data_IF_983662710248
#
_entry.id   IF_983662710248
#
_cell.length_a   1.000
_cell.length_b   1.000
_cell.length_c   1.000
_cell.angle_alpha   90.00
_cell.angle_beta   90.00
_cell.angle_gamma   90.00
#
_symmetry.space_group_name_H-M   'P 1'
#
loop_
_entity.id
_entity.type
_entity.pdbx_description
1 polymer ?
#
# COMPACT_ATOMS: atom_id res chain seq x y z
N UNK A 1 -4.31 -5.31 -47.45
CA UNK A 1 -3.42 -4.91 -47.01
C UNK A 1 -3.17 -4.59 -45.36
N UNK A 2 -3.31 -5.40 -44.46
CA UNK A 2 -2.99 -4.93 -43.42
C UNK A 2 -1.52 -5.71 -43.03
N UNK A 3 -0.67 -4.90 -42.21
CA UNK A 3 0.85 -5.69 -41.75
C UNK A 3 1.09 -5.05 -39.92
N UNK A 4 1.37 -6.13 -39.59
CA UNK A 4 2.01 -5.54 -38.23
C UNK A 4 3.52 -4.64 -38.29
N UNK A 5 3.25 -3.72 -37.99
CA UNK A 5 4.21 -2.37 -37.51
C UNK A 5 5.49 -2.68 -36.26
N UNK A 6 4.26 -3.18 -35.03
CA UNK A 6 5.21 -3.33 -33.61
C UNK A 6 4.59 -4.50 -32.91
N UNK A 7 4.88 -5.09 -31.92
CA UNK A 7 4.57 -6.30 -31.32
C UNK A 7 5.64 -5.60 -29.90
N UNK A 8 4.65 -6.30 -28.80
CA UNK A 8 4.98 -5.76 -27.12
C UNK A 8 4.39 -6.61 -26.39
N UNK A 9 4.61 -6.51 -25.07
CA UNK A 9 3.82 -6.69 -24.11
C UNK A 9 2.98 -5.56 -23.23
N UNK A 10 2.00 -6.08 -22.99
CA UNK A 10 0.97 -5.26 -22.03
C UNK A 10 0.38 -5.47 -21.26
N UNK A 11 -0.87 -4.99 -20.43
CA UNK A 11 -1.66 -5.55 -19.56
C UNK A 11 -3.15 -5.48 -20.17
N UNK A 12 -3.56 -6.39 -20.05
CA UNK A 12 -4.86 -6.80 -20.35
C UNK A 12 -5.74 -6.01 -19.29
N UNK A 13 -6.54 -5.12 -20.13
CA UNK A 13 -7.52 -3.92 -19.75
C UNK A 13 -8.52 -4.49 -18.96
N UNK A 14 -9.04 -6.03 -19.00
CA UNK A 14 -9.94 -6.46 -17.77
C UNK A 14 -8.97 -7.38 -16.75
N UNK A 15 -8.27 -7.81 -17.22
CA UNK A 15 -7.57 -8.84 -16.31
C UNK A 15 -6.37 -8.65 -15.63
N UNK A 16 -5.71 -7.42 -15.85
CA UNK A 16 -4.37 -6.78 -15.70
C UNK A 16 -3.06 -8.32 -15.95
N UNK A 17 -3.70 -8.79 -16.53
CA UNK A 17 -2.22 -10.13 -16.40
C UNK A 17 -1.67 -9.60 -17.57
N UNK A 18 -0.23 -9.68 -17.80
CA UNK A 18 0.09 -9.79 -18.95
C UNK A 18 -0.38 -10.67 -20.48
N UNK A 19 0.14 -9.37 -21.16
CA UNK A 19 -0.70 -9.90 -22.43
C UNK A 19 0.09 -9.47 -23.30
N UNK A 20 0.28 -10.05 -24.88
CA UNK A 20 0.82 -9.60 -26.01
C UNK A 20 -0.43 -8.59 -26.84
N UNK A 21 0.57 -7.37 -27.13
CA UNK A 21 -0.13 -6.23 -27.55
C UNK A 21 0.63 -6.00 -29.25
N UNK A 22 0.03 -5.69 -30.14
CA UNK A 22 0.05 -5.71 -31.78
C UNK A 22 0.10 -4.19 -32.32
N UNK A 23 0.54 -3.10 -33.07
CA UNK A 23 0.41 -1.95 -33.91
C UNK A 23 0.08 -2.32 -34.92
N UNK A 24 -1.29 -2.52 -35.99
CA UNK A 24 -1.27 -3.15 -37.19
C UNK A 24 -1.96 -1.89 -37.96
N UNK A 25 -1.01 -1.32 -39.14
CA UNK A 25 -1.48 -0.72 -40.28
C UNK A 25 -2.49 -1.24 -41.49
N UNK A 26 -3.39 -0.44 -41.35
CA UNK A 26 -4.67 -0.84 -42.01
C UNK A 26 -4.92 0.32 -43.57
N UNK A 27 -4.49 -0.41 -44.69
CA UNK A 27 -4.38 0.28 -46.25
C UNK A 27 -3.57 1.71 -46.11
N UNK A 28 -3.80 2.13 -47.37
CA UNK A 28 -2.87 3.49 -47.62
C UNK A 28 -3.35 4.52 -46.82
N UNK A 29 -3.78 4.69 -46.06
CA UNK A 29 -4.28 6.15 -45.02
C UNK A 29 -3.47 6.38 -43.72
N UNK A 30 -2.92 5.58 -43.58
CA UNK A 30 -1.83 5.31 -42.63
C UNK A 30 -2.81 5.47 -41.12
N UNK A 31 -3.72 4.01 -41.52
CA UNK A 31 -4.17 3.99 -40.39
C UNK A 31 -3.59 2.78 -39.34
N UNK A 32 -3.75 2.88 -38.03
CA UNK A 32 -3.30 2.17 -37.35
C UNK A 32 -4.49 1.67 -36.26
N UNK A 33 -3.57 0.07 -36.02
CA UNK A 33 -4.69 -0.49 -35.33
C UNK A 33 -4.15 -0.80 -34.15
N UNK A 34 -4.32 -0.58 -33.03
CA UNK A 34 -3.39 -1.33 -31.67
C UNK A 34 -4.55 -2.71 -31.35
N UNK A 35 -3.95 -3.34 -30.74
CA UNK A 35 -4.71 -4.79 -30.37
C UNK A 35 -4.06 -5.19 -29.27
N UNK A 36 -4.96 -5.68 -28.01
CA UNK A 36 -3.97 -6.33 -26.83
C UNK A 36 -4.46 -7.89 -26.88
N UNK A 37 -3.96 -8.93 -27.10
CA UNK A 37 -4.74 -9.95 -26.97
C UNK A 37 -4.41 -10.86 -25.75
N UNK A 38 -5.31 -11.30 -25.06
CA UNK A 38 -5.29 -11.78 -23.50
C UNK A 38 -5.68 -13.34 -23.53
N UNK A 39 -4.54 -14.40 -23.09
CA UNK A 39 -4.35 -15.63 -23.28
C UNK A 39 -4.56 -16.04 -21.83
N UNK A 40 -5.00 -15.39 -21.05
CA UNK A 40 -5.22 -15.65 -19.56
C UNK A 40 -7.22 -15.64 -19.29
N UNK A 41 -8.15 -14.30 -19.84
CA UNK A 41 -9.26 -13.86 -19.79
C UNK A 41 -9.71 -14.14 -21.13
N UNK A 42 -9.10 -13.79 -21.71
CA UNK A 42 -9.54 -14.31 -23.47
C UNK A 42 -9.73 -12.93 -23.89
N UNK A 43 -9.66 -11.91 -23.20
CA UNK A 43 -10.21 -10.75 -24.07
C UNK A 43 -9.49 -9.79 -25.57
N UNK A 44 -10.06 -9.43 -26.36
CA UNK A 44 -8.95 -9.31 -27.31
C UNK A 44 -9.78 -7.25 -27.45
N UNK A 45 -9.05 -6.54 -26.89
CA UNK A 45 -9.06 -5.14 -26.57
C UNK A 45 -8.39 -4.61 -27.93
N UNK A 46 -9.12 -3.68 -29.16
CA UNK A 46 -8.64 -3.18 -29.99
C UNK A 46 -9.63 -1.58 -30.28
N UNK A 47 -8.26 -0.74 -30.77
CA UNK A 47 -8.28 1.00 -31.01
C UNK A 47 -8.02 0.94 -32.20
N UNK A 48 -8.93 1.71 -33.17
CA UNK A 48 -8.34 2.31 -34.73
C UNK A 48 -7.72 4.02 -34.34
N UNK A 49 -6.80 4.03 -34.29
CA UNK A 49 -5.90 4.91 -34.78
C UNK A 49 -6.15 5.56 -36.31
N UNK A 50 -6.68 6.69 -36.39
CA UNK A 50 -6.74 7.10 -37.92
C UNK A 50 -5.82 9.06 -37.45
N UNK A 51 -4.40 8.98 -38.55
CA UNK A 51 -3.94 10.19 -37.92
C UNK A 51 -5.17 11.26 -38.91
N UNK A 52 -5.73 12.16 -37.77
CA UNK A 52 -6.25 13.17 -38.10
C UNK A 52 -5.27 14.49 -38.94
N UNK A 53 -6.06 13.76 -40.30
CA UNK A 53 -6.19 14.77 -41.67
C UNK A 53 -6.01 16.27 -41.02
N UNK A 54 -5.01 16.68 -40.59
CA UNK A 54 -5.09 18.34 -39.77
C UNK A 54 -5.17 19.28 -41.11
N UNK A 55 -6.48 19.24 -41.53
CA UNK A 55 -6.62 20.70 -42.54
C UNK A 55 -6.00 21.94 -41.02
N UNK A 56 -5.60 23.11 -41.90
CA UNK A 56 -4.51 24.16 -41.17
C UNK A 56 -5.55 24.66 -39.84
N UNK A 57 -5.70 23.83 -38.50
CA UNK A 57 -6.42 24.46 -37.06
C UNK A 57 -5.94 25.03 -37.05
N UNK A 58 -6.52 26.41 -36.76
CA UNK A 58 -5.35 27.66 -36.38
C UNK A 58 -4.91 26.95 -35.09
N UNK A 59 -3.79 26.59 -34.55
CA UNK A 59 -3.40 26.24 -33.54
C UNK A 59 -3.52 27.14 -32.96
N UNK A 60 -4.55 27.17 -31.92
CA UNK A 60 -5.09 27.99 -30.45
C UNK A 60 -3.90 27.24 -29.47
N UNK A 61 -2.62 27.94 -29.15
CA UNK A 61 -1.78 27.59 -28.70
C UNK A 61 -2.35 27.12 -27.16
N UNK A 62 -2.60 25.12 -27.59
CA UNK A 62 -3.09 25.23 -26.35
C UNK A 62 -2.44 25.40 -25.04
N UNK A 63 -2.60 26.17 -24.43
CA UNK A 63 -2.01 25.89 -22.44
C UNK A 63 -0.97 25.28 -22.43
N UNK A 64 0.13 25.51 -22.09
CA UNK A 64 0.92 24.02 -21.71
C UNK A 64 0.66 23.64 -20.45
N UNK A 65 0.59 22.37 -20.41
CA UNK A 65 0.03 21.39 -19.35
C UNK A 65 1.32 21.62 -18.92
N UNK A 66 1.05 22.58 -17.33
CA UNK A 66 2.12 22.79 -16.10
C UNK A 66 1.63 21.71 -15.22
N UNK A 67 2.80 20.05 -15.48
CA UNK A 67 2.84 19.26 -14.41
C UNK A 67 3.15 19.93 -12.91
N UNK A 68 2.45 19.49 -11.70
CA UNK A 68 2.73 19.80 -10.67
C UNK A 68 4.28 19.23 -11.00
N UNK A 69 5.19 19.91 -9.65
CA UNK A 69 6.54 19.21 -9.94
C UNK A 69 6.69 18.00 -8.80
N UNK A 70 7.95 17.15 -9.21
CA UNK A 70 8.30 15.89 -8.79
C UNK A 70 8.43 16.09 -7.42
N UNK A 71 7.60 15.48 -6.49
CA UNK A 71 7.32 15.32 -4.95
C UNK A 71 8.98 14.61 -5.03
N UNK A 72 9.60 15.01 -4.28
CA UNK A 72 10.85 14.50 -3.71
C UNK A 72 10.29 12.88 -2.71
N UNK A 73 10.84 11.74 -3.23
CA UNK A 73 10.60 10.33 -2.85
C UNK A 73 10.36 10.70 -1.17
N UNK A 74 10.08 10.28 -0.42
CA UNK A 74 9.28 10.54 1.00
C UNK A 74 10.62 9.78 1.47
N UNK A 75 11.67 10.15 2.35
CA UNK A 75 12.86 9.00 2.45
C UNK A 75 11.87 8.15 3.18
N UNK A 76 12.72 6.79 3.30
CA UNK A 76 12.52 5.54 3.45
C UNK A 76 12.11 5.33 5.63
N UNK A 77 11.20 5.18 5.29
CA UNK A 77 10.50 4.94 6.92
C UNK A 77 11.39 3.74 7.32
N UNK A 78 11.89 3.75 8.62
CA UNK A 78 12.50 2.75 9.43
C UNK A 78 11.67 2.41 10.45
N UNK A 79 10.89 0.90 9.87
CA UNK A 79 9.56 0.47 10.75
C UNK A 79 9.94 -0.34 11.73
N UNK A 80 11.46 -0.92 11.95
CA UNK A 80 11.89 -1.79 12.91
C UNK A 80 12.17 -0.54 13.82
N UNK A 81 12.72 0.25 13.78
CA UNK A 81 12.87 1.61 15.06
C UNK A 81 11.70 1.47 15.41
N UNK A 82 10.67 1.92 14.60
CA UNK A 82 9.28 2.12 15.55
C UNK A 82 8.38 1.18 16.09
N UNK A 83 8.32 -0.11 15.51
CA UNK A 83 7.80 -0.70 16.23
C UNK A 83 8.94 -1.04 17.68
N UNK A 84 10.21 -1.42 17.81
CA UNK A 84 11.40 -1.66 19.04
C UNK A 84 10.37 -0.73 19.84
N UNK A 85 10.74 0.65 19.27
CA UNK A 85 10.44 1.93 20.40
C UNK A 85 9.14 1.89 21.45
N UNK A 86 7.85 1.32 19.98
CA UNK A 86 6.82 1.27 20.86
C UNK A 86 6.29 -0.15 21.83
N UNK A 87 6.99 -0.89 21.29
CA UNK A 87 7.24 -2.05 22.06
C UNK A 87 7.73 -2.05 23.67
N UNK A 88 8.98 -1.45 23.56
CA UNK A 88 9.38 -1.13 25.00
C UNK A 88 9.19 0.13 25.38
N UNK A 89 8.41 0.83 25.11
CA UNK A 89 7.49 1.63 25.50
C UNK A 89 6.05 1.08 26.57
N UNK A 90 5.42 0.31 25.79
CA UNK A 90 4.84 -0.78 26.28
C UNK A 90 4.95 -1.70 27.43
N UNK A 91 6.38 -2.41 27.25
CA UNK A 91 7.17 -3.15 28.65
C UNK A 91 7.30 -1.85 29.32
N UNK A 92 7.81 -1.24 29.13
CA UNK A 92 7.96 -0.64 30.48
C UNK A 92 6.24 0.01 31.14
N UNK A 93 5.56 0.61 30.70
CA UNK A 93 4.00 0.99 31.37
C UNK A 93 3.61 -0.77 31.85
N UNK A 94 4.35 -1.39 31.39
CA UNK A 94 3.42 -3.21 32.01
C UNK A 94 4.09 -3.25 32.91
N UNK A 95 5.89 -3.53 33.19
CA UNK A 95 6.17 -4.00 34.33
C UNK A 95 5.90 -2.67 35.28
N UNK A 96 5.77 -1.47 35.17
CA UNK A 96 5.34 -0.28 36.22
C UNK A 96 4.18 -0.67 36.94
N UNK A 97 3.23 -1.73 36.08
CA UNK A 97 1.66 -1.77 36.66
C UNK A 97 2.13 -3.38 37.74
N UNK A 98 2.49 -4.02 36.87
CA UNK A 98 3.25 -5.05 37.43
C UNK A 98 3.94 -5.00 38.93
N UNK A 99 4.86 -3.78 39.03
CA UNK A 99 5.61 -3.00 40.70
C UNK A 99 4.49 -2.92 40.83
N UNK A 100 3.46 -2.09 40.68
CA UNK A 100 2.77 -1.89 41.89
C UNK A 100 1.74 -2.77 42.66
N UNK A 101 1.08 -3.59 41.51
CA UNK A 101 0.78 -4.57 42.27
C UNK A 101 1.38 -5.28 42.86
N UNK A 102 2.62 -5.84 42.75
CA UNK A 102 3.39 -6.82 43.70
C UNK A 102 3.80 -6.08 45.09
N UNK A 103 4.04 -4.59 45.14
CA UNK A 103 3.92 -4.04 46.25
C UNK A 103 2.68 -4.07 47.38
N UNK A 104 1.11 -4.04 46.25
CA UNK A 104 0.35 -3.68 47.29
C UNK A 104 -0.08 -4.87 47.41
N UNK A 105 0.27 -6.45 46.88
CA UNK A 105 -0.02 -7.95 47.25
C UNK A 105 1.20 -8.02 48.65
N UNK A 106 2.53 -7.27 48.74
CA UNK A 106 3.34 -7.32 49.78
C UNK A 106 2.20 -6.59 51.26
N UNK A 107 2.10 -5.81 50.50
CA UNK A 107 1.25 -4.97 52.32
C UNK A 107 0.33 -5.30 52.47
N UNK A 108 -0.56 -6.04 51.50
CA UNK A 108 -1.79 -6.63 52.07
C UNK A 108 -1.42 -8.17 52.85
N UNK A 109 -0.50 -8.85 52.30
CA UNK A 109 0.05 -10.18 53.07
C UNK A 109 0.71 -9.88 54.28
N UNK A 110 1.45 -8.62 54.89
CA UNK A 110 2.04 -8.39 55.88
C UNK A 110 1.13 -7.99 56.75
N UNK A 111 -0.12 -7.22 56.20
CA UNK A 111 -1.35 -6.60 57.14
C UNK A 111 -2.01 -7.87 57.32
N UNK A 112 -2.05 -8.95 56.96
CA UNK A 112 -3.29 -9.82 56.97
C UNK A 112 -2.41 -11.10 57.91
N UNK A 113 -0.97 -11.10 57.72
CA UNK A 113 0.02 -11.58 58.86
C UNK A 113 0.01 -11.17 60.61
N UNK A 114 -0.05 -9.72 60.32
CA UNK A 114 -0.32 -9.20 61.67
C UNK A 114 -1.41 -8.97 61.90
N UNK A 115 -2.47 -9.11 61.43
CA UNK A 115 -4.03 -9.70 62.03
C UNK A 115 -3.59 -10.42 62.41
N UNK A 116 -3.83 -11.52 61.89
CA UNK A 116 -4.02 -12.49 62.73
C UNK A 116 -2.68 -13.28 63.76
N UNK A 117 -1.77 -12.44 63.79
CA UNK A 117 -0.87 -12.74 65.12
C UNK A 117 -1.69 -12.32 65.89
N UNK A 118 -2.48 -10.95 66.19
CA UNK A 118 -2.93 -10.21 66.98
C UNK A 118 -4.31 -10.49 67.64
N UNK A 119 -4.45 -11.45 66.86
CA UNK A 119 -5.91 -12.47 67.24
C UNK A 119 -5.37 -13.68 68.37
N UNK A 120 -4.29 -14.22 67.62
CA UNK A 120 -3.92 -15.36 68.68
C UNK A 120 -3.36 -14.43 69.93
N UNK A 121 -2.69 -13.57 69.97
CA UNK A 121 -2.79 -12.79 71.67
C UNK A 121 -3.74 -12.68 72.19
N UNK A 122 -4.91 -12.14 71.81
CA UNK A 122 -6.20 -12.92 72.43
C UNK A 122 -7.25 -13.56 72.51
N UNK A 123 -6.87 -14.96 72.93
CA UNK A 123 -7.21 -16.09 73.10
C UNK A 123 -6.70 -16.36 73.90
N UNK A 124 -5.70 -16.07 74.09
CA UNK A 124 -4.69 -16.74 75.55
C UNK A 124 -5.17 -16.12 77.21
N UNK A 125 -6.34 -16.58 77.43
CA UNK A 125 -6.53 -16.40 78.61
C UNK A 125 -6.56 -17.47 79.11
#
# INVERSE_FOLDING_TARGET
MSKVVERGIARCPRCVSVADYVFIETGAGGALRYEVRCRKCGECYGEDSRPLMLLPVVVVAEPRIEWPPDREPVPERDWRSEVRERMSSAMRVGRSEVDEVARRTRTWVLEHRARRSARVDQTGG
#
